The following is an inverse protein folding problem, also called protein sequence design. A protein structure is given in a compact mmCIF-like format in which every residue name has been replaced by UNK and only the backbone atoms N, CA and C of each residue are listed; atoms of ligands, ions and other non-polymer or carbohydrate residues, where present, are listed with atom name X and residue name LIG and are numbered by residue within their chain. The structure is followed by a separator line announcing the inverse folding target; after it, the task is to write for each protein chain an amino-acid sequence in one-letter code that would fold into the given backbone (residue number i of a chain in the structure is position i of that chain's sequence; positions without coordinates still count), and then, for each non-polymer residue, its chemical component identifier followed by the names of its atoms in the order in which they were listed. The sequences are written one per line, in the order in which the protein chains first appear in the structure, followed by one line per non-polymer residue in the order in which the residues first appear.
data_IF_959767996998
#
_entry.id   IF_959767996998
#
_cell.length_a   1.000
_cell.length_b   1.000
_cell.length_c   1.000
_cell.angle_alpha   90.00
_cell.angle_beta   90.00
_cell.angle_gamma   90.00
#
_symmetry.space_group_name_H-M   'P 1'
#
loop_
_entity.id
_entity.type
_entity.pdbx_description
1 polymer ?
#
# COMPACT_ATOMS: atom_id res chain seq x y z
N UNK A 1 38.76 22.93 -36.24
CA UNK A 1 37.78 22.08 -36.19
C UNK A 1 37.24 21.41 -34.94
N UNK A 2 36.59 22.07 -34.54
CA UNK A 2 35.91 21.13 -33.20
C UNK A 2 34.11 20.89 -33.21
N UNK A 3 34.10 19.34 -34.10
CA UNK A 3 32.63 19.16 -33.87
C UNK A 3 31.86 18.54 -32.38
N UNK A 4 31.20 19.60 -31.69
CA UNK A 4 30.75 19.56 -30.45
C UNK A 4 29.53 18.34 -30.88
N UNK A 5 29.35 17.19 -30.80
CA UNK A 5 28.49 16.02 -30.90
C UNK A 5 27.72 15.83 -29.70
N UNK A 6 26.26 16.86 -29.89
CA UNK A 6 25.55 16.99 -28.58
C UNK A 6 24.74 15.46 -28.99
N UNK A 7 25.23 14.94 -28.10
CA UNK A 7 24.15 13.48 -27.83
C UNK A 7 22.75 13.81 -27.37
N UNK A 8 21.90 13.73 -27.47
CA UNK A 8 20.86 14.13 -26.90
C UNK A 8 20.36 12.57 -26.88
N UNK A 9 20.22 12.85 -25.29
CA UNK A 9 19.45 11.17 -24.83
C UNK A 9 18.13 11.60 -24.75
N UNK A 10 17.18 10.83 -25.89
CA UNK A 10 16.07 10.49 -25.56
C UNK A 10 15.60 9.63 -24.64
N UNK A 11 15.51 10.35 -23.38
CA UNK A 11 14.70 9.40 -22.44
C UNK A 11 13.67 8.30 -23.07
N UNK A 12 13.84 7.34 -22.90
CA UNK A 12 12.50 5.77 -23.46
C UNK A 12 11.11 6.63 -22.20
N UNK A 13 10.25 6.22 -22.95
CA UNK A 13 8.98 6.26 -22.48
C UNK A 13 8.68 5.19 -21.27
N UNK A 14 8.69 5.77 -20.26
CA UNK A 14 8.27 4.27 -19.20
C UNK A 14 7.23 3.49 -19.37
N UNK A 15 7.20 2.28 -19.50
CA UNK A 15 6.41 1.56 -19.95
C UNK A 15 5.78 1.04 -18.27
N UNK A 16 4.31 0.83 -18.45
CA UNK A 16 3.43 0.37 -17.91
C UNK A 16 3.48 -0.10 -16.12
N UNK A 17 4.30 -0.93 -16.26
CA UNK A 17 5.30 -1.70 -14.78
C UNK A 17 6.72 -0.60 -13.97
N UNK A 18 6.78 -0.12 -15.42
CA UNK A 18 8.21 0.87 -14.55
C UNK A 18 7.05 1.91 -13.69
N UNK A 19 6.06 2.28 -14.33
CA UNK A 19 5.11 3.41 -14.11
C UNK A 19 4.12 2.92 -12.67
N UNK A 20 3.71 1.85 -12.82
CA UNK A 20 3.13 1.15 -11.48
C UNK A 20 4.08 1.09 -10.11
N UNK A 21 5.73 0.61 -10.70
CA UNK A 21 6.44 0.27 -9.48
C UNK A 21 7.06 2.04 -8.64
N UNK A 22 7.17 2.64 -9.57
CA UNK A 22 7.26 4.33 -9.12
C UNK A 22 5.90 4.88 -8.22
N UNK A 23 4.74 4.27 -8.76
CA UNK A 23 3.57 4.78 -7.82
C UNK A 23 3.60 3.86 -6.34
N UNK A 24 4.38 2.50 -6.63
CA UNK A 24 4.04 1.73 -5.32
C UNK A 24 4.93 1.89 -4.48
N UNK A 25 6.37 2.21 -5.12
CA UNK A 25 6.97 2.81 -4.05
C UNK A 25 7.13 4.44 -3.84
N UNK A 26 6.21 4.95 -4.04
CA UNK A 26 5.92 6.51 -3.85
C UNK A 26 6.16 6.45 -1.92
N UNK A 27 7.58 7.46 -1.65
CA UNK A 27 7.60 7.59 -0.81
C UNK A 27 6.60 8.00 0.82
N UNK A 28 5.58 8.71 0.10
CA UNK A 28 4.86 9.54 0.98
C UNK A 28 2.84 8.69 0.77
N UNK A 29 2.94 8.32 -0.11
CA UNK A 29 1.37 7.46 -0.63
C UNK A 29 1.51 6.38 -1.18
N UNK A 30 2.88 5.88 -1.21
CA UNK A 30 2.85 4.26 -2.20
C UNK A 30 2.47 3.15 -1.49
N UNK A 31 1.83 2.30 -1.81
CA UNK A 31 1.65 1.07 -1.53
C UNK A 31 2.61 0.21 -0.07
N UNK A 32 3.79 0.82 -0.94
CA UNK A 32 5.09 0.19 -0.25
C UNK A 32 4.96 0.41 1.42
N UNK A 33 4.50 1.47 1.83
CA UNK A 33 4.54 2.15 3.20
C UNK A 33 3.82 1.24 4.08
N UNK A 34 2.94 0.75 3.17
CA UNK A 34 2.81 -0.34 4.64
C UNK A 34 2.23 -2.00 3.88
N UNK A 35 2.11 -2.38 2.75
CA UNK A 35 2.37 -3.45 2.23
C UNK A 35 4.07 -4.10 1.41
N UNK A 36 4.04 -5.20 1.95
CA UNK A 36 5.23 -5.89 0.89
C UNK A 36 4.99 -6.42 -0.42
N UNK A 37 5.82 -6.70 -1.19
CA UNK A 37 5.49 -7.51 -2.48
C UNK A 37 6.77 -8.05 -2.91
N UNK A 38 7.03 -9.78 -2.50
CA UNK A 38 8.14 -9.96 -3.30
C UNK A 38 9.16 -9.57 -1.87
N UNK A 39 9.15 -9.64 -0.79
CA UNK A 39 10.05 -9.05 0.20
C UNK A 39 10.48 -7.67 0.02
N UNK A 40 10.00 -6.81 -0.72
CA UNK A 40 10.06 -5.10 -0.77
C UNK A 40 8.81 -4.40 -0.19
N UNK A 41 9.06 -3.44 0.65
CA UNK A 41 8.25 -2.86 1.01
C UNK A 41 8.02 -2.72 2.74
N UNK A 42 7.01 -2.60 3.58
CA UNK A 42 6.75 -3.10 4.98
C UNK A 42 5.61 -3.60 5.02
N UNK A 43 5.75 -4.96 5.51
CA UNK A 43 4.54 -5.81 6.78
C UNK A 43 3.52 -5.36 7.26
N UNK A 44 3.44 -4.06 6.94
CA UNK A 44 2.07 -4.23 7.76
C UNK A 44 0.31 -4.59 7.70
N UNK A 45 0.27 -4.16 6.28
CA UNK A 45 -1.14 -4.99 5.57
C UNK A 45 -0.21 -6.20 4.83
N UNK A 46 -1.58 -6.95 4.30
CA UNK A 46 -1.23 -8.24 3.85
C UNK A 46 -0.31 -8.30 2.73
N UNK A 47 0.67 -9.41 2.41
CA UNK A 47 1.68 -9.36 1.27
C UNK A 47 0.73 -9.47 -0.28
N UNK A 48 0.84 -8.58 -1.25
CA UNK A 48 0.36 -8.47 -2.52
C UNK A 48 0.77 -9.44 -3.35
N UNK A 49 1.96 -10.15 -3.07
CA UNK A 49 2.62 -11.44 -3.83
C UNK A 49 1.23 -12.36 -4.27
N UNK A 50 0.47 -12.75 -3.08
CA UNK A 50 -0.46 -13.39 -3.92
C UNK A 50 -1.61 -12.92 -4.99
N UNK A 51 -1.61 -11.39 -4.59
CA UNK A 51 -2.76 -10.42 -5.05
C UNK A 51 -2.48 -10.58 -6.63
N UNK A 52 -1.47 -10.90 -7.22
CA UNK A 52 -1.16 -10.43 -8.26
C UNK A 52 -1.77 -11.81 -9.58
N UNK A 53 -2.04 -12.51 -8.69
CA UNK A 53 -2.92 -13.93 -9.22
C UNK A 53 -4.51 -13.65 -9.70
N UNK A 54 -4.91 -12.56 -8.99
CA UNK A 54 -5.94 -12.06 -9.62
C UNK A 54 -6.52 -10.82 -10.52
N UNK A 55 -7.83 -11.43 -10.90
CA UNK A 55 -8.14 -10.16 -12.00
C UNK A 55 -8.20 -9.23 -11.58
N UNK A 56 -7.88 -8.00 -12.55
CA UNK A 56 -7.37 -6.53 -12.14
C UNK A 56 -9.13 -6.28 -11.08
N UNK A 57 -10.18 -5.86 -11.44
CA UNK A 57 -11.25 -5.62 -11.34
C UNK A 57 -11.39 -6.14 -9.64
N UNK A 58 -11.09 -7.50 -9.16
CA UNK A 58 -10.76 -8.08 -7.86
C UNK A 58 -9.72 -7.16 -7.14
N UNK A 59 -8.71 -6.73 -7.97
CA UNK A 59 -7.30 -6.36 -6.80
C UNK A 59 -8.05 -4.61 -6.87
N UNK A 60 -8.67 -4.42 -7.75
CA UNK A 60 -9.28 -2.74 -7.65
C UNK A 60 -10.34 -2.65 -6.36
N UNK A 61 -11.03 -3.77 -6.95
CA UNK A 61 -12.31 -3.73 -5.29
C UNK A 61 -11.29 -3.75 -3.86
N UNK A 62 -10.06 -4.55 -4.12
CA UNK A 62 -9.93 -4.52 -2.44
C UNK A 62 -8.77 -3.32 -2.26
N UNK A 63 -8.20 -2.81 -3.01
CA UNK A 63 -7.86 -2.00 -3.09
C UNK A 63 -8.58 -0.56 -2.67
N UNK A 64 -9.66 -0.42 -3.45
CA UNK A 64 -10.73 0.73 -3.05
C UNK A 64 -11.98 0.56 -2.02
N UNK A 65 -11.47 -0.72 -0.87
CA UNK A 65 -12.13 -1.12 0.22
C UNK A 65 -12.35 0.06 1.52
N UNK A 66 -13.54 0.32 2.01
CA UNK A 66 -13.75 0.95 3.22
C UNK A 66 -14.24 -0.29 4.06
N UNK A 67 -14.20 -1.24 3.74
CA UNK A 67 -14.56 -2.34 4.79
C UNK A 67 -13.24 -3.17 5.12
N UNK A 68 -12.34 -2.85 6.36
CA UNK A 68 -11.27 -3.25 7.08
C UNK A 68 -11.11 -4.46 7.67
N UNK A 69 -11.39 -5.42 7.35
CA UNK A 69 -11.29 -6.34 8.58
C UNK A 69 -10.48 -6.79 9.43
N UNK A 70 -9.13 -5.94 9.22
CA UNK A 70 -7.71 -6.16 10.21
C UNK A 70 -7.50 -4.97 10.79
N UNK A 71 -8.38 -3.78 10.55
CA UNK A 71 -7.90 -2.51 11.27
C UNK A 71 -9.18 -2.78 12.46
N UNK A 72 -8.66 -2.18 13.50
CA UNK A 72 -8.93 -1.74 14.63
C UNK A 72 -8.83 -0.45 15.19
N UNK A 73 -10.06 0.22 15.66
CA UNK A 73 -9.49 1.34 16.45
C UNK A 73 -9.26 0.67 18.11
N UNK A 74 -7.67 1.27 18.32
CA UNK A 74 -7.13 1.07 19.46
C UNK A 74 -7.37 1.91 20.31
N UNK A 75 -7.56 2.02 22.01
CA UNK A 75 -8.17 3.23 22.73
C UNK A 75 -6.86 2.74 23.81
N UNK A 76 -6.10 4.24 24.01
CA UNK A 76 -5.31 3.83 25.48
C UNK A 76 -5.42 4.38 26.80
N UNK A 77 -5.54 3.32 27.90
CA UNK A 77 -5.85 3.96 29.07
C UNK A 77 -5.40 5.78 29.20
N UNK A 78 -4.49 6.07 28.90
CA UNK A 78 -3.76 7.90 28.60
C UNK A 78 -4.61 8.46 28.60
N UNK A 79 -5.46 8.03 27.36
CA UNK A 79 -6.37 8.80 26.76
C UNK A 79 -6.27 8.43 24.96
N UNK A 80 -6.89 9.41 23.81
CA UNK A 80 -6.39 9.08 22.83
C UNK A 80 -7.14 7.90 21.65
N UNK A 81 -6.99 8.00 21.03
CA UNK A 81 -7.77 6.78 20.33
C UNK A 81 -7.17 7.08 18.58
N UNK A 82 -6.87 5.63 17.95
CA UNK A 82 -6.80 5.64 16.58
C UNK A 82 -6.81 4.36 15.63
N UNK A 83 -6.69 4.44 14.58
CA UNK A 83 -7.67 3.04 13.42
C UNK A 83 -5.75 2.76 13.50
N UNK A 84 -5.46 1.44 14.14
CA UNK A 84 -4.52 0.67 13.99
C UNK A 84 -4.55 -1.08 13.37
N UNK A 85 -3.67 -1.18 12.97
CA UNK A 85 -2.90 -2.62 12.66
C UNK A 85 -2.24 -3.19 13.52
N UNK A 86 -2.45 -4.52 14.27
CA UNK A 86 -1.81 -5.36 15.27
C UNK A 86 -0.74 -6.05 14.59
N UNK A 87 0.32 -5.27 14.96
CA UNK A 87 1.66 -5.93 14.81
C UNK A 87 1.96 -7.55 15.63
N UNK A 88 3.36 -7.54 15.40
CA UNK A 88 3.65 -8.44 16.53
C UNK A 88 3.30 -8.24 17.77
N UNK A 89 2.83 -9.54 18.90
CA UNK A 89 2.16 -9.12 20.08
C UNK A 89 3.07 -10.50 20.59
N UNK A 90 3.42 -9.83 22.10
CA UNK A 90 3.20 -10.92 22.94
C UNK A 90 3.04 -11.00 24.30
N UNK A 91 3.20 -11.36 25.55
CA UNK A 91 2.78 -10.90 26.95
C UNK A 91 3.01 -9.37 27.27
N UNK A 92 3.79 -9.09 26.97
CA UNK A 92 4.51 -7.63 27.31
C UNK A 92 4.87 -6.41 26.62
N UNK A 93 4.52 -6.79 25.18
CA UNK A 93 4.33 -5.84 23.63
C UNK A 93 3.47 -5.88 23.20
N UNK A 94 2.52 -5.05 22.65
CA UNK A 94 1.68 -5.20 21.63
C UNK A 94 2.05 -4.32 20.87
N UNK A 95 2.57 -4.40 19.48
CA UNK A 95 3.28 -3.69 18.50
C UNK A 95 1.46 -3.11 17.99
N UNK A 96 1.46 -1.80 17.55
CA UNK A 96 0.43 -1.37 17.20
C UNK A 96 0.81 -0.28 16.00
N UNK A 97 0.48 -0.28 14.67
CA UNK A 97 0.99 0.47 13.35
C UNK A 97 -0.53 1.71 13.47
N UNK A 98 -0.07 3.06 13.94
CA UNK A 98 -1.32 4.10 13.84
C UNK A 98 -1.47 4.54 12.33
N UNK A 99 -2.95 4.16 11.69
CA UNK A 99 -3.03 3.98 10.42
C UNK A 99 -3.92 5.76 10.20
N UNK A 100 -3.77 6.55 11.11
CA UNK A 100 -4.27 7.86 11.44
C UNK A 100 -2.92 8.52 10.88
N UNK A 101 -1.51 8.32 10.65
CA UNK A 101 -0.61 8.45 10.16
C UNK A 101 -0.14 8.22 8.59
N UNK A 102 0.99 8.66 7.70
CA UNK A 102 1.03 8.07 6.21
C UNK A 102 2.87 8.63 6.45
N UNK A 103 3.41 7.92 6.81
CA UNK A 103 3.38 6.46 6.91
C UNK A 103 2.94 5.96 8.04
N UNK A 104 2.61 4.85 7.93
CA UNK A 104 1.92 4.57 9.64
C UNK A 104 3.08 4.55 10.66
N UNK A 105 2.48 5.51 11.59
CA UNK A 105 3.60 4.72 13.03
C UNK A 105 3.70 4.07 13.95
N UNK A 106 4.62 3.15 13.98
CA UNK A 106 4.77 2.18 15.24
C UNK A 106 5.12 2.66 16.61
N UNK A 107 4.13 2.16 17.49
CA UNK A 107 4.01 1.87 18.67
C UNK A 107 3.56 0.73 19.44
N UNK A 108 4.92 0.75 19.77
CA UNK A 108 5.02 -0.48 21.12
C UNK A 108 4.74 -0.04 22.24
N UNK A 109 3.27 -0.89 23.10
CA UNK A 109 2.51 -0.73 23.95
C UNK A 109 2.70 -1.66 25.14
N UNK A 110 2.63 -1.69 26.34
CA UNK A 110 2.12 -2.54 27.20
C UNK A 110 0.59 -3.17 27.13
N UNK A 111 0.28 -4.19 26.99
CA UNK A 111 -0.88 -4.62 26.74
C UNK A 111 -1.95 -4.05 27.54
N UNK A 112 -1.15 -3.93 29.09
CA UNK A 112 -1.94 -3.08 29.77
C UNK A 112 -2.39 -1.46 30.03
N UNK A 113 -1.41 -1.08 28.85
CA UNK A 113 -2.23 0.62 28.51
C UNK A 113 -3.35 0.54 27.49
N UNK A 114 -3.47 -0.34 27.17
CA UNK A 114 -4.38 -0.76 25.98
C UNK A 114 -5.87 -0.84 26.68
N UNK A 115 -6.83 0.50 26.50
CA UNK A 115 -8.15 0.53 27.34
C UNK A 115 -9.16 -0.80 26.33
N UNK A 116 -8.74 -0.68 25.28
CA UNK A 116 -9.81 -1.36 23.99
C UNK A 116 -9.38 -1.50 22.80
N UNK A 117 -9.64 -2.46 21.83
CA UNK A 117 -9.46 -2.72 20.60
C UNK A 117 -11.04 -3.16 19.90
N UNK A 118 -11.31 -2.17 19.27
CA UNK A 118 -12.79 -2.60 18.31
C UNK A 118 -12.84 -2.22 17.05
N UNK A 119 -13.81 -2.71 16.32
CA UNK A 119 -14.26 -2.85 14.63
C UNK A 119 -13.75 -1.23 14.33
N UNK A 120 -13.38 -1.52 13.55
CA UNK A 120 -13.05 0.19 12.54
C UNK A 120 -14.35 0.20 11.50
N UNK A 121 -15.20 1.43 11.97
CA UNK A 121 -16.37 1.83 10.82
C UNK A 121 -15.84 3.21 10.13
N UNK A 122 -14.62 3.96 10.48
CA UNK A 122 -14.19 5.43 9.55
C UNK A 122 -13.28 5.10 8.70
N UNK A 123 -11.80 4.01 9.25
CA UNK A 123 -10.64 4.46 8.19
C UNK A 123 -11.21 3.19 6.86
N UNK A 124 -10.31 4.60 5.98
CA UNK A 124 -10.44 3.56 4.44
C UNK A 124 -9.49 3.59 4.13
N UNK A 125 -9.27 2.22 3.13
CA UNK A 125 -7.97 1.83 2.53
C UNK A 125 -7.08 2.93 2.01
N UNK A 126 -6.04 3.64 1.68
CA UNK A 126 -5.35 4.74 1.00
C UNK A 126 -6.08 4.98 -0.32
N UNK A 127 -6.05 4.09 -0.83
CA UNK A 127 -6.60 4.24 -2.40
C UNK A 127 -8.05 5.11 -2.68
N UNK A 128 -8.10 4.40 -1.44
CA UNK A 128 -10.28 4.83 -1.76
C UNK A 128 -10.16 6.22 -0.79
N UNK A 129 -9.33 6.68 -0.38
CA UNK A 129 -9.14 8.40 0.50
C UNK A 129 -8.31 9.02 -0.83
N UNK A 130 -7.72 8.27 -1.37
CA UNK A 130 -6.34 8.89 -1.93
C UNK A 130 -6.91 8.59 -3.81
N UNK A 131 -6.82 10.43 -4.53
CA UNK A 131 -7.31 10.61 -5.42
C UNK A 131 -6.84 9.91 -6.77
N UNK A 132 -6.56 8.68 -6.40
CA UNK A 132 -5.76 7.42 -7.43
C UNK A 132 -6.88 7.49 -8.75
N UNK A 133 -6.45 8.20 -10.19
CA UNK A 133 -6.76 8.20 -11.30
C UNK A 133 -7.09 6.60 -11.63
N UNK A 134 -8.03 5.94 -12.22
CA UNK A 134 -8.13 4.26 -13.26
C UNK A 134 -6.91 3.82 -13.78
N UNK A 135 -6.08 5.37 -14.15
CA UNK A 135 -4.65 4.83 -15.06
C UNK A 135 -3.59 4.61 -14.15
N UNK A 136 -3.92 5.32 -13.26
CA UNK A 136 -2.61 5.00 -12.01
C UNK A 136 -2.91 3.80 -11.45
N UNK A 137 -4.04 3.41 -11.11
CA UNK A 137 -4.56 2.05 -10.80
C UNK A 137 -4.33 0.77 -11.66
N UNK A 138 -4.39 1.03 -12.78
CA UNK A 138 -4.14 0.04 -13.71
C UNK A 138 -2.63 0.10 -13.88
N UNK A 139 -1.83 1.13 -13.86
CA UNK A 139 -0.04 0.84 -13.69
C UNK A 139 0.22 0.28 -12.43
N UNK A 140 -0.41 0.78 -11.39
CA UNK A 140 0.31 -0.33 -9.86
C UNK A 140 -0.60 -1.59 -10.06
N UNK A 141 -1.81 -1.78 -10.80
CA UNK A 141 -1.87 -3.26 -10.88
C UNK A 141 -0.94 -4.53 -11.81
N UNK A 142 -0.74 -3.25 -13.13
CA UNK A 142 0.52 -4.00 -13.79
C UNK A 142 1.36 -4.73 -13.30
N UNK A 143 2.24 -3.62 -12.16
CA UNK A 143 3.63 -3.56 -11.67
C UNK A 143 2.84 -4.51 -10.55
N UNK A 144 2.18 -4.64 -9.92
CA UNK A 144 1.65 -6.24 -8.87
C UNK A 144 1.74 -7.49 -9.81
N UNK A 145 1.40 -7.60 -10.63
CA UNK A 145 0.67 -8.62 -11.63
C UNK A 145 2.44 -9.24 -11.98
N UNK A 146 3.26 -7.84 -12.46
CA UNK A 146 4.23 -8.39 -12.73
C UNK A 146 5.45 -8.96 -11.76
N UNK A 147 5.55 -8.19 -11.00
CA UNK A 147 6.29 -8.76 -9.31
C UNK A 147 5.78 -10.13 -8.86
N UNK A 148 4.50 -10.41 -8.88
CA UNK A 148 3.96 -11.55 -8.22
C UNK A 148 4.60 -12.63 -9.45
N UNK A 149 4.24 -12.37 -10.86
CA UNK A 149 3.95 -13.51 -11.75
C UNK A 149 4.91 -13.77 -12.58
N UNK A 150 5.61 -12.17 -13.19
CA UNK A 150 6.24 -12.07 -14.40
C UNK A 150 5.82 -11.75 -15.83
N UNK A 151 4.00 -11.63 -15.44
CA UNK A 151 3.05 -11.36 -16.35
C UNK A 151 3.19 -9.89 -16.85
N UNK A 152 4.02 -9.76 -18.02
CA UNK A 152 3.54 -8.12 -18.86
C UNK A 152 3.05 -7.69 -19.36
N UNK A 153 1.22 -8.58 -19.28
CA UNK A 153 -0.04 -8.17 -20.06
C UNK A 153 -0.12 -6.93 -19.48
N UNK A 154 -0.52 -5.89 -20.34
CA UNK A 154 -0.87 -4.70 -19.92
C UNK A 154 -2.50 -4.42 -19.64
N UNK A 155 -2.70 -3.85 -18.72
CA UNK A 155 -4.10 -3.49 -17.73
C UNK A 155 -4.63 -2.77 -18.30
N UNK A 156 -5.84 -2.42 -18.22
CA UNK A 156 -6.65 -1.41 -19.29
C UNK A 156 -7.37 -0.50 -17.82
N UNK A 157 -7.50 0.37 -17.89
CA UNK A 157 -8.32 1.67 -16.40
C UNK A 157 -9.41 1.05 -16.53
N UNK A 158 -9.79 0.53 -17.72
CA UNK A 158 -11.47 0.00 -17.24
C UNK A 158 -11.34 -1.23 -17.00
N UNK A 159 -10.24 -2.42 -16.58
CA UNK A 159 -10.28 -3.03 -15.96
C UNK A 159 -10.24 -2.85 -14.47
N UNK A 160 -10.42 -1.52 -14.49
CA UNK A 160 -9.84 -1.16 -12.67
C UNK A 160 -10.71 -0.42 -12.19
N UNK A 161 -12.06 -0.26 -12.79
CA UNK A 161 -12.87 1.27 -13.03
C UNK A 161 -13.80 0.84 -10.85
#
# INVERSE_FOLDING_TARGET
MFWIVLLFAQAAVPSQTERGEALFFDAQTGCATCHALKGKGTAIGPDLSVMGRLAPAAMAMAARSTVTQYVQVAKLKSGGSFPAMTGKKDDKVVVLYDLSKMPPEKKELAPADIASMAANDAWKHPPAANKISNEQLADIVAYVKFAATGSKKAVSPDDVR
#
